data_IF_349716452473
#
_entry.id   IF_349716452473
#
_cell.length_a   1.000
_cell.length_b   1.000
_cell.length_c   1.000
_cell.angle_alpha   90.00
_cell.angle_beta   90.00
_cell.angle_gamma   90.00
#
_symmetry.space_group_name_H-M   'P 1'
#
loop_
_entity.id
_entity.type
_entity.pdbx_description
1 polymer ?
#
# COMPACT_ATOMS: atom_id res chain seq x y z
N UNK A 1 -1.09 15.04 2.78
CA UNK A 1 0.22 14.51 1.50
C UNK A 1 -1.54 14.05 0.40
N UNK A 2 -1.16 14.37 -1.05
CA UNK A 2 -2.12 14.35 -2.05
C UNK A 2 -2.10 12.76 -1.94
N UNK A 3 -3.37 12.23 -2.63
CA UNK A 3 -3.30 10.76 -3.06
C UNK A 3 -2.65 10.81 -4.24
N UNK A 4 -2.52 11.11 -5.08
CA UNK A 4 -1.09 10.26 -5.94
C UNK A 4 0.09 10.43 -5.33
N UNK A 5 0.67 11.63 -4.56
CA UNK A 5 1.61 10.92 -4.13
C UNK A 5 1.64 9.96 -2.79
N UNK A 6 0.69 9.53 -2.30
CA UNK A 6 0.44 8.47 -1.66
C UNK A 6 0.68 7.03 -2.26
N UNK A 7 0.35 7.25 -3.18
CA UNK A 7 -0.33 6.14 -4.48
C UNK A 7 1.17 5.80 -5.04
N UNK A 8 2.26 6.76 -5.04
CA UNK A 8 3.72 6.70 -5.54
C UNK A 8 4.34 6.50 -4.46
N UNK A 9 4.40 6.45 -3.15
CA UNK A 9 4.98 5.56 -2.16
C UNK A 9 4.63 3.90 -2.27
N UNK A 10 3.22 3.85 -2.44
CA UNK A 10 2.88 1.96 -2.19
C UNK A 10 3.62 1.46 -3.28
N UNK A 11 3.57 2.31 -4.71
CA UNK A 11 3.82 1.53 -6.18
C UNK A 11 5.70 1.32 -5.41
N UNK A 12 6.21 2.43 -4.71
CA UNK A 12 7.80 2.46 -4.83
C UNK A 12 7.78 0.91 -3.52
N UNK A 13 6.97 1.15 -2.63
CA UNK A 13 7.19 0.03 -1.27
C UNK A 13 7.27 -1.50 -2.10
N UNK A 14 6.06 -1.20 -3.19
CA UNK A 14 5.58 -2.99 -3.33
C UNK A 14 6.85 -3.40 -4.65
N UNK A 15 7.55 -1.95 -5.55
CA UNK A 15 8.47 -2.47 -6.20
C UNK A 15 9.72 -3.08 -5.66
N UNK A 16 9.95 -2.82 -4.34
CA UNK A 16 10.83 -3.33 -3.36
C UNK A 16 10.73 -4.63 -3.13
N UNK A 17 9.35 -4.88 -2.48
CA UNK A 17 9.01 -6.70 -2.37
C UNK A 17 8.93 -7.62 -3.31
N UNK A 18 8.20 -6.92 -4.61
CA UNK A 18 8.27 -7.37 -5.86
C UNK A 18 8.92 -7.03 -7.09
N UNK A 19 9.88 -6.81 -7.38
CA UNK A 19 11.02 -5.84 -8.42
C UNK A 19 10.35 -5.80 -9.91
N UNK A 20 9.72 -7.34 -10.51
CA UNK A 20 8.96 -7.87 -11.55
C UNK A 20 7.80 -7.02 -11.76
N UNK A 21 7.48 -5.95 -10.64
CA UNK A 21 5.75 -5.48 -11.00
C UNK A 21 6.29 -4.07 -11.97
N UNK A 22 5.19 -3.88 -12.69
CA UNK A 22 5.29 -3.12 -13.43
C UNK A 22 4.36 -2.47 -13.03
N UNK A 23 4.87 -0.91 -12.62
CA UNK A 23 3.66 0.06 -11.98
C UNK A 23 2.53 0.57 -12.88
N UNK A 24 3.02 0.43 -14.30
CA UNK A 24 2.08 1.39 -15.25
C UNK A 24 0.79 0.22 -15.61
N UNK A 25 1.36 -0.96 -15.16
CA UNK A 25 0.52 -2.39 -15.76
C UNK A 25 -0.46 -2.46 -14.44
N UNK A 26 -0.73 -1.92 -13.34
CA UNK A 26 -1.20 -2.64 -11.98
C UNK A 26 -2.35 -1.76 -12.45
N UNK A 27 -3.66 -2.97 -11.87
CA UNK A 27 -4.94 -2.44 -12.20
C UNK A 27 -5.30 -2.38 -10.32
N UNK A 28 -5.54 -0.75 -9.90
CA UNK A 28 -5.78 -0.20 -8.96
C UNK A 28 -7.14 -0.63 -8.32
N UNK A 29 -7.80 -1.11 -8.44
CA UNK A 29 -9.02 -1.91 -8.42
C UNK A 29 -8.89 -3.54 -8.01
N UNK A 30 -7.50 -3.89 -8.51
CA UNK A 30 -7.69 -5.41 -8.58
C UNK A 30 -6.78 -5.90 -6.91
N UNK A 31 -6.83 -6.46 -6.52
CA UNK A 31 -6.44 -7.05 -5.26
C UNK A 31 -4.76 -7.20 -5.54
N UNK A 32 -3.96 -6.71 -4.61
CA UNK A 32 -2.82 -6.65 -4.69
C UNK A 32 -2.24 -7.71 -4.74
N UNK A 33 -2.63 -8.63 -3.47
CA UNK A 33 -1.97 -10.02 -3.74
C UNK A 33 -2.00 -10.91 -4.54
N UNK A 34 -2.80 -10.52 -5.06
CA UNK A 34 -2.99 -11.42 -6.39
C UNK A 34 -2.65 -10.85 -7.97
N UNK A 35 -2.50 -9.51 -7.47
CA UNK A 35 -2.12 -8.67 -8.89
C UNK A 35 -0.75 -9.20 -9.09
N UNK A 36 0.14 -8.59 -7.71
CA UNK A 36 1.60 -8.61 -7.80
C UNK A 36 1.90 -10.13 -7.48
N UNK A 37 1.25 -11.41 -6.90
CA UNK A 37 1.62 -12.49 -6.50
C UNK A 37 2.59 -12.63 -5.36
N UNK A 38 2.25 -11.93 -4.42
CA UNK A 38 2.74 -11.98 -3.12
C UNK A 38 2.06 -12.27 -2.12
N UNK A 39 2.74 -12.93 -1.21
CA UNK A 39 1.81 -13.80 -0.22
C UNK A 39 1.93 -13.16 1.41
N UNK A 40 1.19 -13.63 2.25
CA UNK A 40 0.81 -12.72 3.51
C UNK A 40 2.03 -12.20 4.12
N UNK A 41 3.19 -12.87 3.81
CA UNK A 41 4.48 -12.32 4.84
C UNK A 41 4.98 -11.58 3.62
N UNK A 42 4.62 -10.68 2.45
CA UNK A 42 5.01 -9.91 1.52
C UNK A 42 3.93 -8.96 2.03
N UNK A 43 3.23 -9.04 2.07
CA UNK A 43 1.73 -7.95 2.39
C UNK A 43 2.36 -7.60 3.47
N UNK A 44 2.44 -8.11 4.32
CA UNK A 44 3.02 -7.81 6.15
C UNK A 44 4.01 -7.03 6.20
N UNK A 45 5.28 -7.06 5.35
CA UNK A 45 6.35 -6.61 4.97
C UNK A 45 6.23 -5.19 4.02
N UNK A 46 5.14 -5.19 3.45
CA UNK A 46 4.49 -4.07 2.70
C UNK A 46 3.70 -3.46 3.78
N UNK A 47 3.05 -3.24 4.55
CA UNK A 47 2.24 -2.76 5.52
C UNK A 47 3.33 -2.17 6.67
N UNK A 48 4.12 -2.71 6.87
CA UNK A 48 5.18 -2.05 7.66
C UNK A 48 6.06 -1.46 7.69
N UNK A 49 6.41 -1.28 5.81
CA UNK A 49 7.14 -0.44 5.15
C UNK A 49 6.57 0.74 5.05
N UNK A 50 5.01 1.02 4.34
CA UNK A 50 4.15 1.77 4.69
C UNK A 50 3.88 2.31 5.98
N UNK A 51 3.77 1.32 6.89
CA UNK A 51 3.50 2.23 8.55
C UNK A 51 5.31 3.28 8.72
N UNK A 52 6.27 2.47 8.95
CA UNK A 52 7.68 3.03 8.87
C UNK A 52 7.99 4.13 8.07
N UNK A 53 7.15 4.39 6.80
CA UNK A 53 7.93 5.54 5.77
C UNK A 53 6.87 6.78 5.94
N UNK A 54 5.29 6.20 6.56
CA UNK A 54 4.79 7.34 6.53
C UNK A 54 4.25 7.79 8.17
N UNK A 55 5.00 7.10 8.81
CA UNK A 55 5.08 7.14 10.60
C UNK A 55 3.46 7.03 10.74
N UNK A 56 3.19 6.05 10.38
CA UNK A 56 1.44 6.02 11.24
C UNK A 56 1.39 4.91 12.01
N UNK A 57 0.81 4.44 12.36
CA UNK A 57 0.62 2.91 12.61
C UNK A 57 -0.61 2.99 11.88
N UNK A 58 -0.64 1.44 11.76
CA UNK A 58 -1.60 0.65 11.09
C UNK A 58 -1.84 -0.87 11.58
N UNK A 59 -3.27 -1.03 12.28
CA UNK A 59 -3.62 -1.77 13.23
C UNK A 59 -3.71 -2.61 12.25
N UNK A 60 -3.46 -4.20 12.49
CA UNK A 60 -3.94 -5.27 11.80
C UNK A 60 -5.70 -5.67 11.36
N UNK A 61 -6.24 -5.34 12.28
CA UNK A 61 -8.19 -5.32 12.02
C UNK A 61 -8.10 -3.95 10.89
N UNK A 62 -7.41 -3.29 10.26
CA UNK A 62 -7.20 -2.23 9.42
C UNK A 62 -6.92 -3.21 7.94
N UNK A 63 -6.28 -4.51 7.67
CA UNK A 63 -5.75 -4.82 6.81
C UNK A 63 -6.29 -5.34 5.54
N UNK A 64 -7.55 -5.30 6.01
CA UNK A 64 -8.50 -5.66 4.80
C UNK A 64 -9.00 -4.24 3.77
N UNK A 65 -8.54 -2.61 4.81
CA UNK A 65 -8.47 -1.83 3.89
C UNK A 65 -7.39 -1.45 2.65
N UNK A 66 -6.45 -2.75 3.03
CA UNK A 66 -5.43 -2.26 2.13
C UNK A 66 -5.68 -3.06 1.01
N UNK A 67 -6.36 -3.59 0.46
CA UNK A 67 -6.96 -5.26 -0.15
C UNK A 67 -6.44 -4.62 -1.68
N UNK A 68 -6.79 -3.39 -2.06
CA UNK A 68 -6.61 -3.14 -3.36
C UNK A 68 -5.06 -1.46 -2.96
N UNK A 69 -4.87 -1.35 -4.45
CA UNK A 69 -4.03 -0.03 -4.69
C UNK A 69 -4.59 1.24 -4.07
N UNK A 70 -6.12 1.37 -4.42
CA UNK A 70 -7.32 2.27 -4.77
C UNK A 70 -7.48 2.86 -3.17
N UNK A 71 -7.55 1.51 -2.34
CA UNK A 71 -8.21 1.18 -1.39
C UNK A 71 -7.00 1.61 0.11
N UNK A 72 -5.97 1.21 -0.44
CA UNK A 72 -4.88 1.22 0.30
C UNK A 72 -4.30 2.60 0.15
N UNK A 73 -4.83 3.18 -0.47
CA UNK A 73 -4.25 4.92 -1.07
C UNK A 73 -4.94 5.97 -0.43
N UNK A 74 -6.53 5.54 -0.66
CA UNK A 74 -7.35 6.56 0.10
C UNK A 74 -7.69 5.96 1.94
N UNK A 75 -6.86 4.65 2.18
CA UNK A 75 -7.19 4.71 3.86
C UNK A 75 -5.90 5.83 4.33
N UNK A 76 -4.70 5.43 3.53
CA UNK A 76 -3.18 6.21 3.95
C UNK A 76 -3.96 7.74 3.89
N UNK A 77 -4.01 8.15 3.06
CA UNK A 77 -4.30 9.34 2.66
C UNK A 77 -4.86 10.06 4.12
N UNK A 78 -6.39 9.22 4.22
CA UNK A 78 -7.25 9.52 5.40
C UNK A 78 -6.25 9.13 6.62
N UNK A 79 -5.75 8.33 6.99
CA UNK A 79 -4.43 7.84 8.13
C UNK A 79 -3.73 9.34 8.17
N UNK A 80 -3.20 10.10 7.31
CA UNK A 80 -2.21 10.73 7.33
C UNK A 80 -3.07 12.39 7.98
N UNK A 81 -4.11 12.51 7.26
CA UNK A 81 -5.05 13.65 7.32
C UNK A 81 -5.14 13.65 8.57
N UNK A 82 -5.45 12.98 9.52
CA UNK A 82 -6.28 12.29 11.26
C UNK A 82 -4.79 12.62 11.60
N UNK A 83 -3.77 12.47 11.46
CA UNK A 83 -2.33 12.86 12.09
C UNK A 83 -1.70 14.15 12.08
N UNK A 84 -2.06 14.77 10.71
CA UNK A 84 -1.61 16.03 10.35
C UNK A 84 -1.78 17.47 11.39
#
# INVERSE_FOLDING_TARGET
MKLEEVIAIVIDELGRIAPEIDAKQLDPDAELREECDIDSMDFLNLVTALSERLKIEIPETDYPSLATLHQAAVYLAQKLDATA
#
